data_IF_246237785566
#
_entry.id   IF_246237785566
#
_cell.length_a   1.000
_cell.length_b   1.000
_cell.length_c   1.000
_cell.angle_alpha   90.00
_cell.angle_beta   90.00
_cell.angle_gamma   90.00
#
_symmetry.space_group_name_H-M   'P 1'
#
loop_
_entity.id
_entity.type
_entity.pdbx_description
1 polymer ?
#
# COMPACT_ATOMS: atom_id res chain seq x y z
N UNK A 1 -31.23 -3.73 36.98
CA UNK A 1 -30.24 -4.24 36.03
C UNK A 1 -29.87 -2.94 34.85
N UNK A 2 -29.13 -2.54 34.83
CA UNK A 2 -28.93 -1.39 33.82
C UNK A 2 -27.49 -2.00 32.52
N UNK A 3 -28.63 -2.31 31.38
CA UNK A 3 -27.58 -3.27 30.28
C UNK A 3 -26.62 -1.92 30.29
N UNK A 4 -25.24 -2.12 30.21
CA UNK A 4 -24.66 -1.22 29.31
C UNK A 4 -24.63 -1.91 27.72
N UNK A 5 -24.89 -1.01 27.03
CA UNK A 5 -25.16 -0.92 25.10
C UNK A 5 -23.81 -0.44 25.17
N UNK A 6 -22.89 -0.96 25.26
CA UNK A 6 -21.60 -0.61 24.23
C UNK A 6 -21.65 -0.51 22.91
N UNK A 7 -22.12 0.65 22.59
CA UNK A 7 -22.00 0.97 20.50
C UNK A 7 -20.56 0.63 20.42
N UNK A 8 -20.42 -0.35 19.67
CA UNK A 8 -19.38 -0.70 18.52
C UNK A 8 -18.95 -0.27 17.20
N UNK A 9 -19.48 1.29 17.60
CA UNK A 9 -19.24 2.52 16.27
C UNK A 9 -18.43 3.13 16.81
N UNK A 10 -17.47 3.10 18.23
CA UNK A 10 -15.87 3.64 18.01
C UNK A 10 -14.81 2.13 18.42
N UNK A 11 -14.90 1.59 17.46
CA UNK A 11 -13.52 0.74 17.83
C UNK A 11 -12.51 2.05 16.53
N UNK A 12 -11.33 1.55 16.77
CA UNK A 12 -10.77 2.64 16.31
C UNK A 12 -10.23 1.94 14.80
N UNK A 13 -10.30 2.96 14.24
CA UNK A 13 -10.00 2.92 12.47
C UNK A 13 -9.11 1.53 12.40
N UNK A 14 -10.09 0.72 11.82
CA UNK A 14 -10.28 -0.52 10.92
C UNK A 14 -8.81 -0.88 10.40
N UNK A 15 -7.70 -1.47 11.24
CA UNK A 15 -6.51 -1.80 11.59
C UNK A 15 -6.46 -2.50 9.93
N UNK A 16 -5.98 -1.55 8.77
CA UNK A 16 -5.68 -2.31 7.38
C UNK A 16 -4.89 -3.10 7.35
N UNK A 17 -4.71 -4.79 7.80
CA UNK A 17 -3.86 -5.54 7.86
C UNK A 17 -2.98 -5.90 6.87
N UNK A 18 -3.42 -5.56 5.53
CA UNK A 18 -2.66 -5.87 4.16
C UNK A 18 -1.95 -4.90 3.24
N UNK A 19 -0.47 -4.75 3.33
CA UNK A 19 0.38 -4.29 3.05
C UNK A 19 0.91 -4.31 1.79
N UNK A 20 1.42 -3.70 0.84
CA UNK A 20 2.32 -3.33 -0.13
C UNK A 20 3.54 -2.43 -0.44
N UNK A 21 4.83 -2.82 -0.26
CA UNK A 21 5.61 -2.00 -0.34
C UNK A 21 6.58 -2.00 -1.55
N UNK A 22 6.55 -0.74 -1.74
CA UNK A 22 7.36 -0.49 -3.57
C UNK A 22 8.07 0.65 -3.41
N UNK A 23 9.32 0.71 -4.21
CA UNK A 23 10.02 1.54 -4.25
C UNK A 23 10.76 1.62 -5.63
N UNK A 24 10.83 3.12 -6.67
CA UNK A 24 12.18 2.81 -7.69
C UNK A 24 13.34 3.11 -7.41
N UNK A 25 14.42 2.82 -8.37
CA UNK A 25 15.90 2.81 -8.11
C UNK A 25 16.75 3.22 -6.82
N UNK A 26 17.87 3.42 -6.90
CA UNK A 26 18.91 3.29 -5.74
C UNK A 26 18.70 5.29 -5.47
N UNK A 27 17.73 6.21 -5.50
CA UNK A 27 17.96 7.67 -5.24
C UNK A 27 16.40 7.63 -4.90
N UNK A 28 15.42 6.41 -4.74
CA UNK A 28 14.14 7.02 -5.15
C UNK A 28 13.27 6.80 -4.38
N UNK A 29 11.57 7.27 -4.51
CA UNK A 29 10.56 7.71 -4.42
C UNK A 29 10.20 5.80 -3.56
N UNK A 30 10.34 5.64 -2.03
CA UNK A 30 9.63 4.57 -1.24
C UNK A 30 7.76 4.47 -0.86
N UNK A 31 7.18 3.65 -0.98
CA UNK A 31 5.58 3.54 -0.89
C UNK A 31 5.05 2.75 0.33
N UNK A 32 4.37 2.96 1.05
CA UNK A 32 3.81 1.85 1.55
C UNK A 32 2.35 2.49 1.10
N UNK A 33 1.40 1.12 0.49
CA UNK A 33 -0.14 1.27 0.05
C UNK A 33 -0.35 0.08 1.04
N UNK A 34 -1.79 0.82 1.78
CA UNK A 34 -2.26 -0.40 3.18
C UNK A 34 -3.82 -0.45 2.10
N UNK A 35 -4.79 -1.95 2.42
CA UNK A 35 -5.80 -1.88 2.09
C UNK A 35 -6.74 -2.69 3.41
N UNK A 36 -7.97 -2.55 2.96
CA UNK A 36 -8.87 -3.24 3.91
C UNK A 36 -8.54 -4.60 3.97
N UNK A 37 -8.85 -5.07 3.09
CA UNK A 37 -9.29 -6.67 2.34
C UNK A 37 -7.88 -6.58 1.14
N UNK A 38 -7.88 -8.37 1.40
CA UNK A 38 -6.48 -9.18 0.00
C UNK A 38 -6.49 -9.09 -1.05
N UNK A 39 -7.90 -8.50 -1.26
CA UNK A 39 -8.29 -8.14 -2.82
C UNK A 39 -7.50 -7.16 -3.33
N UNK A 40 -7.43 -6.16 -2.66
CA UNK A 40 -7.33 -4.88 -3.07
C UNK A 40 -5.68 -4.60 -3.08
N UNK A 41 -4.65 -5.45 -2.14
CA UNK A 41 -3.50 -5.98 -1.96
C UNK A 41 -3.16 -6.32 -3.61
N UNK A 42 -3.84 -7.74 -3.68
CA UNK A 42 -3.95 -8.76 -5.00
C UNK A 42 -4.13 -8.26 -6.18
N UNK A 43 -5.11 -6.97 -6.45
CA UNK A 43 -4.76 -6.24 -7.30
C UNK A 43 -4.02 -5.33 -7.52
N UNK A 44 -2.88 -4.71 -6.71
CA UNK A 44 -2.32 -3.80 -6.82
C UNK A 44 -0.79 -4.69 -7.29
N UNK A 45 -0.31 -5.69 -6.69
CA UNK A 45 0.66 -6.98 -6.27
C UNK A 45 0.32 -6.88 -8.01
N UNK A 46 -0.68 -7.11 -8.86
CA UNK A 46 -0.91 -8.02 -9.99
C UNK A 46 -0.59 -6.53 -10.79
N UNK A 47 -0.97 -5.80 -10.76
CA UNK A 47 -0.66 -4.23 -11.32
C UNK A 47 1.06 -3.72 -11.71
N UNK A 48 1.58 -4.24 -10.49
CA UNK A 48 2.96 -3.42 -10.28
C UNK A 48 3.15 -4.71 -10.99
N UNK A 49 3.14 -6.13 -11.16
CA UNK A 49 4.06 -7.51 -11.69
C UNK A 49 3.87 -7.38 -13.23
N UNK A 50 2.57 -7.41 -13.98
CA UNK A 50 2.02 -7.20 -15.11
C UNK A 50 2.32 -5.95 -15.96
N UNK A 51 1.62 -5.21 -14.99
CA UNK A 51 1.39 -3.87 -15.95
C UNK A 51 3.07 -2.51 -15.93
N UNK A 52 3.38 -2.44 -14.38
CA UNK A 52 4.60 -2.13 -14.15
C UNK A 52 5.96 -2.40 -14.80
N UNK A 53 6.39 -3.42 -14.83
CA UNK A 53 6.86 -4.42 -14.87
C UNK A 53 7.71 -4.61 -13.25
N UNK A 54 7.33 -4.14 -12.29
CA UNK A 54 8.11 -4.14 -11.12
C UNK A 54 8.88 -5.77 -10.85
N UNK A 55 9.51 -5.67 -10.18
CA UNK A 55 10.12 -7.49 -9.56
C UNK A 55 10.56 -6.96 -7.93
N UNK A 56 10.11 -8.46 -7.56
CA UNK A 56 9.88 -8.40 -6.23
C UNK A 56 11.48 -8.40 -5.66
N UNK A 57 12.32 -7.49 -4.90
CA UNK A 57 13.34 -7.06 -3.90
C UNK A 57 13.12 -7.39 -2.91
N UNK A 58 13.28 -8.64 -1.83
CA UNK A 58 13.16 -9.04 -0.12
C UNK A 58 11.95 -8.99 -0.22
N UNK A 59 10.90 -7.91 0.45
CA UNK A 59 9.87 -7.90 0.73
C UNK A 59 9.23 -6.83 -0.06
N UNK A 60 10.18 -6.01 -1.13
CA UNK A 60 9.63 -4.87 -1.67
C UNK A 60 9.50 -5.10 -3.53
N UNK A 61 8.60 -4.36 -3.90
CA UNK A 61 8.48 -4.05 -5.17
C UNK A 61 9.34 -3.33 -5.72
N UNK A 62 10.51 -3.44 -6.57
CA UNK A 62 11.55 -2.22 -7.10
C UNK A 62 10.76 -2.43 -8.74
N UNK A 63 10.07 -1.08 -8.75
CA UNK A 63 9.80 -0.88 -9.67
C UNK A 63 10.47 0.14 -10.87
N UNK A 64 10.34 0.23 -11.97
CA UNK A 64 11.73 0.33 -13.00
C UNK A 64 12.03 2.41 -13.50
N UNK A 65 10.65 2.78 -12.50
CA UNK A 65 10.56 4.04 -12.78
C UNK A 65 9.86 4.88 -11.52
N UNK A 66 10.29 6.27 -11.45
CA UNK A 66 9.12 7.31 -10.15
C UNK A 66 7.98 7.40 -11.08
N UNK A 67 7.58 7.38 -12.52
CA UNK A 67 6.36 7.44 -12.93
C UNK A 67 5.78 5.99 -12.64
N UNK A 68 6.41 4.88 -12.63
CA UNK A 68 5.64 3.72 -12.04
C UNK A 68 4.87 3.47 -10.58
N UNK A 69 5.83 4.20 -9.95
CA UNK A 69 5.92 4.39 -8.57
C UNK A 69 4.08 5.35 -8.40
N UNK A 70 4.10 6.59 -9.09
CA UNK A 70 3.08 7.26 -8.97
C UNK A 70 1.74 6.69 -9.45
N UNK A 71 1.91 5.68 -11.03
CA UNK A 71 0.78 4.83 -11.22
C UNK A 71 -0.15 3.76 -10.52
N UNK A 72 1.11 3.16 -9.75
CA UNK A 72 1.14 2.57 -8.34
C UNK A 72 -0.07 3.35 -7.35
N UNK A 73 0.55 4.70 -7.20
CA UNK A 73 0.11 5.46 -6.17
C UNK A 73 -1.27 6.05 -6.38
N UNK A 74 -1.57 5.84 -7.72
CA UNK A 74 -2.71 6.21 -8.39
C UNK A 74 -3.57 4.91 -7.85
N UNK A 75 -3.05 3.58 -8.37
CA UNK A 75 -4.00 2.52 -8.42
C UNK A 75 -4.41 2.39 -7.07
N UNK A 76 -3.84 2.79 -5.92
CA UNK A 76 -4.34 2.18 -4.71
C UNK A 76 -4.87 3.03 -4.18
N UNK A 77 -5.31 4.30 -4.54
CA UNK A 77 -6.58 5.16 -4.66
C UNK A 77 -8.10 4.84 -4.75
N UNK A 78 -7.53 4.69 -6.54
CA UNK A 78 -8.63 3.90 -7.45
C UNK A 78 -9.11 2.70 -6.46
N UNK A 79 -8.59 1.94 -6.01
CA UNK A 79 -9.05 0.51 -4.86
C UNK A 79 -9.33 0.92 -3.46
N UNK A 80 -9.48 2.49 -3.07
CA UNK A 80 -9.69 2.66 -1.79
C UNK A 80 -8.76 2.59 -0.92
N UNK A 81 -7.44 2.04 -1.19
CA UNK A 81 -6.24 1.60 -0.44
C UNK A 81 -5.56 3.07 0.52
N UNK A 82 -5.25 3.34 1.30
CA UNK A 82 -4.15 4.38 1.48
C UNK A 82 -2.48 4.19 0.85
N UNK A 83 -1.82 5.75 0.70
CA UNK A 83 -0.75 5.38 0.20
C UNK A 83 0.49 6.16 1.38
N UNK A 84 1.39 5.79 2.03
CA UNK A 84 2.19 6.51 2.59
C UNK A 84 3.46 6.54 2.21
N UNK A 85 4.10 7.90 1.67
CA UNK A 85 5.42 8.32 1.48
C UNK A 85 6.53 7.70 2.59
N UNK A 86 7.35 7.16 1.99
CA UNK A 86 8.13 6.78 3.07
C UNK A 86 9.68 7.39 3.00
N UNK A 87 10.10 8.13 3.73
CA UNK A 87 11.64 8.63 3.69
C UNK A 87 12.61 7.48 3.10
N UNK A 88 13.45 8.20 1.99
CA UNK A 88 14.37 7.66 1.58
C UNK A 88 15.40 7.94 2.59
N UNK A 89 15.91 7.03 2.74
CA UNK A 89 17.50 6.75 3.61
C UNK A 89 18.35 7.62 3.31
N UNK A 90 19.24 8.53 2.65
CA UNK A 90 20.36 9.13 2.17
C UNK A 90 21.47 8.14 2.69
N UNK A 91 21.82 7.58 2.21
CA UNK A 91 22.95 6.81 2.77
C UNK A 91 24.49 8.16 2.77
#
# INVERSE_FOLDING_TARGET
MRSIIINTSLLPDTVKPFLVAYFSGDAAQRQLSEFDDDKGKQNLIKLIIEQLNGALNGDWYKLPSDGAVEDARKRTRDLGGVVYDLPVRKN
#
